data_IF_651510188726
#
_entry.id   IF_651510188726
#
_cell.length_a   1.000
_cell.length_b   1.000
_cell.length_c   1.000
_cell.angle_alpha   90.00
_cell.angle_beta   90.00
_cell.angle_gamma   90.00
#
_symmetry.space_group_name_H-M   'P 1'
#
loop_
_entity.id
_entity.type
_entity.pdbx_description
1 polymer ?
#
# COMPACT_ATOMS: atom_id res chain seq x y z
N UNK A 1 15.11 1.25 -14.36
CA UNK A 1 15.27 0.06 -15.29
C UNK A 1 16.00 -0.03 -16.35
N UNK A 2 17.61 -0.53 -17.12
CA UNK A 2 17.69 -1.07 -18.32
C UNK A 2 17.17 -2.39 -18.88
N UNK A 3 17.10 -2.41 -20.15
CA UNK A 3 17.36 -3.94 -21.12
C UNK A 3 18.82 -4.28 -21.34
N UNK A 4 19.64 -4.86 -20.87
CA UNK A 4 20.68 -5.16 -21.65
C UNK A 4 20.29 -6.38 -22.59
N UNK A 5 20.45 -6.12 -23.85
CA UNK A 5 20.22 -7.31 -25.32
C UNK A 5 21.99 -7.96 -25.16
N UNK A 6 21.78 -9.24 -25.36
CA UNK A 6 23.10 -9.63 -25.52
C UNK A 6 23.03 -10.56 -26.57
N UNK A 7 23.36 -10.66 -27.85
CA UNK A 7 22.75 -10.96 -29.13
C UNK A 7 24.03 -10.72 -30.69
N UNK A 8 24.81 -11.53 -30.39
CA UNK A 8 25.79 -11.66 -31.83
C UNK A 8 25.68 -11.11 -32.80
N UNK A 9 24.36 -11.78 -33.75
CA UNK A 9 23.71 -10.97 -34.40
C UNK A 9 22.86 -9.74 -34.96
N UNK A 10 24.02 -8.61 -35.22
CA UNK A 10 23.71 -7.16 -34.87
C UNK A 10 22.15 -6.83 -35.72
N UNK A 11 21.30 -7.97 -36.34
CA UNK A 11 20.37 -7.48 -37.14
C UNK A 11 19.42 -7.73 -36.06
N UNK A 12 19.16 -9.17 -35.80
CA UNK A 12 18.36 -9.92 -34.84
C UNK A 12 18.73 -8.99 -33.31
N UNK A 13 19.76 -8.36 -33.13
CA UNK A 13 20.06 -7.60 -31.63
C UNK A 13 18.82 -5.97 -31.91
N UNK A 14 19.46 -5.78 -32.70
CA UNK A 14 18.65 -4.44 -33.23
C UNK A 14 17.17 -5.16 -33.73
N UNK A 15 16.75 -5.86 -33.83
CA UNK A 15 14.62 -6.32 -33.93
C UNK A 15 14.81 -6.46 -32.32
N UNK A 16 15.51 -6.98 -31.51
CA UNK A 16 14.74 -7.30 -30.07
C UNK A 16 14.85 -5.63 -29.56
N UNK A 17 16.23 -5.24 -29.34
CA UNK A 17 16.02 -3.39 -28.94
C UNK A 17 14.86 -2.77 -29.60
N UNK A 18 14.25 -2.81 -30.73
CA UNK A 18 13.46 -2.15 -31.41
C UNK A 18 11.48 -2.40 -30.77
N UNK A 19 11.99 -3.67 -30.63
CA UNK A 19 10.68 -4.48 -29.97
C UNK A 19 10.39 -3.57 -28.47
N UNK A 20 11.52 -3.67 -27.95
CA UNK A 20 11.75 -3.35 -26.44
C UNK A 20 11.43 -1.81 -26.46
N UNK A 21 12.27 -1.49 -27.16
CA UNK A 21 11.48 0.43 -27.49
C UNK A 21 10.33 0.68 -27.58
N UNK A 22 9.51 0.01 -28.88
CA UNK A 22 8.08 0.35 -28.44
C UNK A 22 7.45 0.14 -27.54
N UNK A 23 7.94 -0.11 -26.75
CA UNK A 23 7.28 -0.24 -25.18
C UNK A 23 7.64 -0.01 -24.03
N UNK A 24 8.37 1.38 -24.60
CA UNK A 24 9.52 2.41 -23.98
C UNK A 24 10.71 1.63 -23.29
N UNK A 25 11.09 1.00 -23.32
CA UNK A 25 12.56 0.37 -22.46
C UNK A 25 13.41 1.05 -22.66
N UNK A 26 14.75 1.38 -22.47
CA UNK A 26 15.83 1.93 -22.50
C UNK A 26 16.52 0.18 -22.64
N UNK A 27 17.53 0.19 -23.89
CA UNK A 27 18.22 -0.34 -24.35
C UNK A 27 19.32 -0.49 -24.31
N UNK A 28 20.39 -1.61 -23.75
CA UNK A 28 21.83 -1.62 -24.09
C UNK A 28 22.08 -2.92 -24.64
N UNK A 29 22.82 -2.55 -25.74
CA UNK A 29 23.45 -3.84 -26.71
C UNK A 29 24.93 -4.37 -26.17
N UNK A 30 25.57 -5.41 -26.23
CA UNK A 30 26.54 -6.03 -26.46
C UNK A 30 26.44 -7.23 -27.03
N UNK A 31 27.61 -7.70 -28.36
CA UNK A 31 27.68 -8.64 -29.08
C UNK A 31 28.22 -9.54 -28.85
N UNK A 32 28.77 -10.11 -27.53
CA UNK A 32 29.96 -11.46 -26.91
C UNK A 32 29.46 -10.86 -25.80
N UNK A 33 30.40 -12.31 -24.89
CA UNK A 33 30.61 -12.21 -23.28
C UNK A 33 31.56 -10.92 -22.62
N UNK A 34 32.76 -10.75 -23.50
CA UNK A 34 33.40 -9.50 -22.99
C UNK A 34 32.79 -8.73 -22.78
N UNK A 35 32.28 -7.75 -23.82
CA UNK A 35 31.64 -6.23 -23.86
C UNK A 35 30.63 -6.66 -23.20
N UNK A 36 29.62 -7.95 -22.75
CA UNK A 36 28.23 -7.43 -21.71
C UNK A 36 29.18 -7.79 -19.96
N UNK A 37 30.12 -8.35 -19.93
CA UNK A 37 31.00 -8.33 -18.61
C UNK A 37 31.09 -6.57 -18.23
N UNK A 38 31.82 -5.77 -19.30
CA UNK A 38 32.01 -4.72 -19.12
C UNK A 38 30.87 -3.74 -19.01
N UNK A 39 29.62 -3.79 -19.83
CA UNK A 39 28.76 -2.95 -19.34
C UNK A 39 28.12 -3.27 -18.76
N UNK A 40 27.97 -4.45 -17.89
CA UNK A 40 26.95 -5.10 -16.41
C UNK A 40 27.75 -5.31 -15.49
N UNK A 41 29.26 -4.44 -15.06
CA UNK A 41 29.58 -4.08 -14.53
C UNK A 41 29.37 -2.98 -14.07
N UNK A 42 28.59 -2.02 -14.46
CA UNK A 42 28.26 -0.62 -14.46
C UNK A 42 26.71 -0.58 -13.67
N UNK A 43 25.95 -1.76 -14.18
CA UNK A 43 24.31 -2.07 -14.17
C UNK A 43 24.13 -2.36 -12.60
N UNK A 44 22.72 -1.54 -12.42
CA UNK A 44 21.60 -1.79 -11.34
C UNK A 44 21.50 -2.88 -11.00
N UNK A 45 20.93 -3.00 -10.11
CA UNK A 45 20.21 -4.54 -9.44
C UNK A 45 18.77 -4.44 -9.99
N UNK A 46 18.09 -3.94 -10.56
CA UNK A 46 16.95 -3.44 -10.98
C UNK A 46 16.95 -3.23 -12.89
N UNK A 47 18.27 -3.52 -13.04
CA UNK A 47 18.22 -3.96 -14.56
C UNK A 47 18.32 -5.36 -15.29
N UNK A 48 17.78 -5.39 -15.96
CA UNK A 48 17.34 -6.54 -16.82
C UNK A 48 18.39 -7.24 -18.03
N UNK A 49 18.82 -8.58 -18.03
CA UNK A 49 19.62 -8.92 -18.60
C UNK A 49 18.87 -10.20 -20.13
N UNK A 50 18.92 -10.08 -21.14
CA UNK A 50 18.34 -10.79 -22.36
C UNK A 50 19.20 -11.11 -23.30
N UNK A 51 19.79 -12.00 -23.12
CA UNK A 51 21.06 -13.12 -23.89
C UNK A 51 20.92 -14.15 -24.70
N UNK A 52 21.43 -13.96 -25.68
CA UNK A 52 21.50 -15.40 -26.69
C UNK A 52 22.12 -16.55 -25.90
N UNK A 53 21.72 -17.66 -25.91
CA UNK A 53 22.20 -18.63 -25.10
C UNK A 53 23.64 -19.01 -26.05
N UNK A 54 24.20 -18.71 -27.66
CA UNK A 54 25.01 -18.80 -28.15
C UNK A 54 25.63 -17.52 -28.53
N UNK A 55 26.90 -17.07 -27.68
CA UNK A 55 27.79 -16.32 -28.66
C UNK A 55 29.35 -16.54 -29.01
N UNK A 56 29.71 -15.44 -29.68
CA UNK A 56 31.02 -15.88 -30.65
C UNK A 56 32.33 -16.23 -29.21
N UNK A 57 32.42 -15.72 -27.91
CA UNK A 57 33.08 -16.14 -27.26
C UNK A 57 32.51 -16.95 -25.88
N UNK A 58 31.36 -17.94 -26.03
CA UNK A 58 31.05 -18.99 -25.41
C UNK A 58 29.57 -18.97 -24.99
N UNK A 59 28.98 -19.27 -24.11
CA UNK A 59 27.75 -19.58 -23.70
C UNK A 59 27.07 -18.50 -22.55
N UNK A 60 26.06 -17.89 -23.05
CA UNK A 60 25.40 -16.98 -22.12
C UNK A 60 25.16 -17.39 -20.24
N UNK A 61 25.37 -18.72 -20.29
CA UNK A 61 25.13 -19.65 -19.18
C UNK A 61 26.52 -19.43 -17.94
N UNK A 62 28.04 -18.90 -18.96
CA UNK A 62 29.03 -18.26 -18.27
C UNK A 62 29.06 -16.81 -17.82
N UNK A 63 28.30 -16.05 -19.06
CA UNK A 63 28.31 -14.87 -18.27
C UNK A 63 27.08 -14.92 -16.83
N UNK A 64 26.05 -15.57 -16.80
CA UNK A 64 25.35 -16.18 -15.70
C UNK A 64 26.21 -16.38 -14.14
N UNK A 65 26.79 -17.42 -14.46
CA UNK A 65 27.87 -17.82 -13.61
C UNK A 65 28.53 -16.74 -13.16
N UNK A 66 29.31 -16.09 -13.83
CA UNK A 66 30.37 -15.02 -13.65
C UNK A 66 29.33 -13.54 -13.24
N UNK A 67 28.41 -13.48 -13.25
CA UNK A 67 26.91 -12.83 -12.75
C UNK A 67 26.64 -12.81 -11.12
N UNK A 68 26.41 -14.59 -11.18
CA UNK A 68 26.42 -14.69 -9.38
C UNK A 68 27.52 -14.73 -8.52
N UNK A 69 28.56 -15.01 -9.57
CA UNK A 69 29.67 -15.11 -8.74
C UNK A 69 30.24 -13.82 -7.95
N UNK A 70 30.21 -12.58 -8.82
CA UNK A 70 30.07 -11.54 -8.29
C UNK A 70 28.90 -10.48 -7.73
N UNK A 71 27.92 -11.09 -7.26
CA UNK A 71 26.86 -10.86 -6.36
C UNK A 71 25.88 -9.97 -6.97
N UNK A 72 25.71 -9.84 -8.46
CA UNK A 72 25.11 -9.64 -9.55
C UNK A 72 24.28 -10.63 -9.74
N UNK A 73 23.00 -9.81 -9.06
CA UNK A 73 21.34 -10.04 -8.71
C UNK A 73 20.12 -9.54 -9.58
N UNK A 74 20.63 -9.72 -10.84
CA UNK A 74 19.96 -8.66 -12.00
C UNK A 74 19.40 -9.78 -12.77
N UNK A 75 18.14 -9.93 -12.60
CA UNK A 75 17.23 -10.89 -13.58
C UNK A 75 17.59 -11.46 -14.97
N UNK A 76 17.88 -12.19 -15.58
CA UNK A 76 18.39 -13.06 -16.50
C UNK A 76 17.49 -13.97 -17.29
N UNK A 77 17.47 -13.92 -18.85
CA UNK A 77 16.25 -14.07 -19.43
C UNK A 77 17.71 -14.75 -20.50
N UNK A 78 16.87 -16.08 -21.18
CA UNK A 78 17.97 -16.63 -22.15
C UNK A 78 17.16 -16.62 -23.68
N UNK A 79 17.86 -16.14 -24.16
CA UNK A 79 16.89 -16.26 -25.66
C UNK A 79 17.64 -17.50 -26.56
N UNK A 80 16.95 -18.22 -27.16
CA UNK A 80 17.91 -19.50 -28.02
C UNK A 80 16.92 -20.05 -29.59
N UNK A 81 17.56 -19.77 -30.58
CA UNK A 81 16.64 -20.71 -31.49
C UNK A 81 16.53 -22.36 -31.51
N UNK A 82 16.83 -23.21 -30.08
CA UNK A 82 16.60 -24.35 -30.57
C UNK A 82 16.35 -24.72 -28.49
N UNK A 83 15.33 -25.35 -28.53
CA UNK A 83 14.79 -25.33 -26.93
C UNK A 83 15.85 -26.92 -26.59
N UNK A 84 16.73 -26.66 -26.46
CA UNK A 84 17.16 -27.80 -25.56
C UNK A 84 16.83 -27.87 -24.24
N UNK A 85 16.41 -29.13 -23.82
CA UNK A 85 15.87 -29.09 -22.42
C UNK A 85 17.20 -29.11 -21.19
N UNK A 86 18.04 -29.76 -21.39
CA UNK A 86 19.40 -29.92 -20.70
C UNK A 86 19.48 -28.31 -20.01
N UNK A 87 19.95 -27.83 -20.73
CA UNK A 87 20.53 -26.27 -21.27
C UNK A 87 19.55 -25.39 -20.58
N UNK A 88 18.24 -25.53 -20.94
CA UNK A 88 17.20 -24.87 -19.78
C UNK A 88 17.12 -24.78 -18.51
N UNK A 89 17.08 -26.28 -18.45
CA UNK A 89 17.06 -26.70 -16.74
C UNK A 89 18.42 -26.20 -15.71
N UNK A 90 19.44 -26.00 -16.88
CA UNK A 90 20.66 -25.54 -15.86
C UNK A 90 20.81 -24.29 -15.49
N UNK A 91 20.10 -23.47 -17.06
CA UNK A 91 20.19 -22.02 -16.80
C UNK A 91 18.90 -21.90 -15.44
N UNK A 92 18.27 -22.24 -15.26
CA UNK A 92 16.92 -22.52 -14.70
C UNK A 92 17.79 -22.40 -13.14
N UNK A 93 18.57 -23.61 -13.13
CA UNK A 93 19.36 -23.88 -11.62
C UNK A 93 20.01 -22.93 -11.01
N UNK A 94 20.61 -22.04 -12.38
CA UNK A 94 21.35 -20.73 -11.82
C UNK A 94 20.65 -19.60 -11.36
N UNK A 95 19.56 -19.74 -11.74
CA UNK A 95 18.77 -18.55 -11.57
C UNK A 95 18.20 -17.88 -12.53
N UNK A 96 18.24 -18.05 -13.86
CA UNK A 96 17.58 -17.51 -14.81
C UNK A 96 16.23 -17.36 -15.04
N UNK A 97 15.46 -16.54 -15.03
CA UNK A 97 13.91 -15.90 -14.48
C UNK A 97 13.43 -16.65 -15.60
N UNK A 98 13.95 -17.04 -16.92
CA UNK A 98 12.69 -17.57 -17.98
C UNK A 98 14.05 -18.27 -18.94
N UNK A 99 13.60 -18.92 -20.25
CA UNK A 99 14.40 -19.13 -21.48
C UNK A 99 13.53 -19.79 -22.26
N UNK A 100 13.94 -18.51 -23.63
CA UNK A 100 12.55 -18.16 -24.68
C UNK A 100 13.18 -18.57 -25.66
N UNK A 101 12.27 -18.96 -26.75
CA UNK A 101 13.01 -19.33 -27.61
C UNK A 101 12.82 -18.15 -28.59
N UNK A 102 13.44 -17.91 -29.48
CA UNK A 102 13.49 -16.84 -30.09
C UNK A 102 12.23 -16.44 -31.24
N UNK A 103 11.51 -17.18 -31.56
CA UNK A 103 10.08 -17.33 -32.25
C UNK A 103 8.97 -16.93 -31.27
N UNK A 104 9.25 -16.94 -30.39
CA UNK A 104 8.15 -16.53 -29.15
C UNK A 104 8.30 -15.41 -28.38
N UNK A 105 9.35 -14.45 -29.12
CA UNK A 105 9.73 -13.47 -28.16
C UNK A 105 8.93 -12.09 -28.26
N UNK A 106 8.10 -12.07 -29.20
CA UNK A 106 6.93 -10.87 -29.24
C UNK A 106 5.54 -11.77 -27.95
N UNK A 107 5.61 -12.52 -28.36
CA UNK A 107 4.70 -13.17 -27.40
C UNK A 107 4.35 -12.92 -25.94
N UNK A 108 6.00 -13.55 -25.18
CA UNK A 108 6.85 -13.73 -24.16
C UNK A 108 7.82 -13.15 -23.46
N UNK A 109 8.29 -11.99 -23.96
CA UNK A 109 9.45 -11.22 -23.49
C UNK A 109 8.77 -10.09 -23.03
N UNK A 110 7.77 -9.54 -23.69
CA UNK A 110 7.54 -8.13 -23.25
C UNK A 110 5.99 -8.35 -22.48
N UNK A 111 5.72 -9.61 -22.32
CA UNK A 111 4.66 -9.42 -20.78
C UNK A 111 5.22 -9.96 -20.02
N UNK A 112 6.29 -10.37 -19.96
CA UNK A 112 7.36 -11.18 -19.09
C UNK A 112 8.05 -9.68 -18.27
N UNK A 113 8.79 -8.85 -19.31
CA UNK A 113 9.45 -7.72 -18.70
C UNK A 113 8.59 -6.22 -17.71
N UNK A 114 7.35 -6.35 -18.58
CA UNK A 114 6.20 -5.65 -18.10
C UNK A 114 5.81 -5.86 -16.63
N UNK A 115 5.62 -7.43 -16.50
CA UNK A 115 5.45 -7.94 -14.97
C UNK A 115 6.79 -7.83 -14.23
N UNK A 116 8.17 -7.98 -14.45
CA UNK A 116 8.93 -7.61 -13.70
C UNK A 116 9.25 -5.93 -13.52
N UNK A 117 9.01 -4.83 -14.85
CA UNK A 117 8.77 -3.67 -14.59
C UNK A 117 7.48 -3.50 -13.25
N UNK A 118 6.32 -3.65 -13.16
CA UNK A 118 5.68 -3.80 -12.49
C UNK A 118 6.20 -4.40 -10.71
N UNK A 119 6.26 -5.51 -10.68
CA UNK A 119 7.03 -5.93 -9.41
C UNK A 119 8.22 -4.82 -9.32
N UNK A 120 8.94 -4.26 -9.95
CA UNK A 120 10.33 -3.17 -9.32
C UNK A 120 9.41 -2.04 -9.35
N UNK A 121 8.55 -1.48 -9.91
CA UNK A 121 7.00 -0.32 -9.49
C UNK A 121 6.95 -0.53 -8.35
N UNK A 122 6.37 -1.56 -7.81
CA UNK A 122 5.85 -2.27 -6.30
C UNK A 122 6.72 -2.11 -5.26
N UNK A 123 7.93 -2.45 -5.64
CA UNK A 123 9.65 -2.65 -5.04
C UNK A 123 9.67 -1.39 -4.74
N UNK A 124 9.95 -0.16 -5.69
CA UNK A 124 10.28 1.02 -5.55
C UNK A 124 9.33 1.47 -4.66
N UNK A 125 8.07 1.63 -4.78
CA UNK A 125 7.05 2.23 -3.84
C UNK A 125 7.45 1.40 -2.48
N UNK A 126 7.98 0.81 -1.92
CA UNK A 126 8.00 -0.34 -1.09
C UNK A 126 9.35 0.41 -0.33
N UNK A 127 10.26 0.93 -1.49
CA UNK A 127 11.48 1.59 -1.20
C UNK A 127 11.68 2.84 -1.01
N UNK A 128 10.68 3.43 -0.71
CA UNK A 128 10.09 4.83 0.13
C UNK A 128 10.56 4.45 1.53
N UNK A 129 11.68 5.98 1.69
CA UNK A 129 12.23 5.63 2.91
C UNK A 129 11.75 5.72 3.96
N UNK A 130 11.71 4.76 4.50
CA UNK A 130 10.32 5.07 5.85
C UNK A 130 10.60 6.03 7.12
N UNK A 131 10.35 7.18 7.03
CA UNK A 131 10.29 7.80 7.85
C UNK A 131 9.79 6.92 9.64
N UNK A 132 11.18 6.84 10.15
CA UNK A 132 11.13 6.42 11.13
C UNK A 132 10.39 7.51 12.42
N UNK A 133 9.52 7.85 12.80
CA UNK A 133 9.17 8.68 13.86
C UNK A 133 9.73 8.26 15.28
N UNK A 134 10.48 9.03 15.72
CA UNK A 134 11.01 9.68 16.93
C UNK A 134 10.38 10.19 18.30
N UNK A 135 8.65 10.08 17.86
CA UNK A 135 7.65 10.14 19.39
C UNK A 135 8.06 9.10 20.37
N UNK A 136 7.41 9.70 21.58
CA UNK A 136 7.53 8.65 22.89
C UNK A 136 6.51 7.25 22.30
N UNK A 137 5.48 7.90 21.78
CA UNK A 137 4.27 7.02 21.22
C UNK A 137 4.37 6.04 20.29
N UNK A 138 5.06 6.30 19.16
CA UNK A 138 6.02 5.58 18.09
C UNK A 138 6.84 4.51 18.65
N UNK A 139 7.74 5.01 19.61
CA UNK A 139 8.97 4.27 20.14
C UNK A 139 8.07 3.17 21.26
N UNK A 140 7.33 3.41 21.60
CA UNK A 140 6.39 2.41 22.22
C UNK A 140 5.79 1.22 21.25
N UNK A 141 5.08 1.60 19.89
CA UNK A 141 4.47 1.19 18.78
C UNK A 141 6.12 -0.19 18.21
N UNK A 142 6.99 0.48 18.22
CA UNK A 142 8.73 -0.13 17.40
C UNK A 142 8.32 -1.14 18.63
N UNK A 143 8.75 -1.15 19.72
CA UNK A 143 8.83 -2.22 20.87
C UNK A 143 8.08 -3.17 20.48
N UNK A 144 7.01 -3.01 20.17
CA UNK A 144 5.74 -4.14 19.89
C UNK A 144 5.75 -4.64 19.12
N UNK A 145 6.29 -4.04 17.74
CA UNK A 145 6.36 -4.24 16.21
C UNK A 145 7.23 -5.58 16.41
N UNK A 146 8.82 -4.89 16.97
CA UNK A 146 9.95 -6.07 16.98
C UNK A 146 9.43 -7.10 17.72
N UNK A 147 8.66 -7.28 18.80
CA UNK A 147 7.99 -8.44 19.83
C UNK A 147 7.50 -8.85 18.79
N UNK A 148 6.35 -8.71 18.34
CA UNK A 148 5.09 -9.75 17.53
C UNK A 148 5.92 -9.91 15.94
N UNK A 149 6.90 -9.28 16.01
CA UNK A 149 7.74 -9.96 13.95
C UNK A 149 8.43 -11.12 14.49
N UNK A 150 8.68 -11.15 15.47
CA UNK A 150 9.41 -12.63 15.66
C UNK A 150 8.57 -13.83 16.11
N UNK A 151 7.11 -13.67 15.40
CA UNK A 151 5.86 -14.73 15.65
C UNK A 151 5.13 -14.95 14.61
N UNK A 152 4.62 -16.06 14.79
CA UNK A 152 3.31 -16.51 13.90
C UNK A 152 2.04 -15.69 13.81
N UNK A 153 1.90 -14.85 15.09
CA UNK A 153 0.63 -14.47 15.29
C UNK A 153 -0.14 -13.84 14.19
N UNK A 154 -1.49 -13.72 14.15
CA UNK A 154 -2.05 -12.93 13.64
C UNK A 154 -2.21 -11.13 14.30
N UNK A 155 -2.10 -10.46 13.58
CA UNK A 155 -1.98 -8.92 14.01
C UNK A 155 -3.15 -7.86 13.20
N UNK A 156 -3.71 -7.02 14.52
CA UNK A 156 -4.69 -6.45 14.01
C UNK A 156 -4.47 -5.17 14.38
N UNK A 157 -4.04 -4.13 13.36
CA UNK A 157 -3.66 -2.57 13.34
C UNK A 157 -4.58 -1.83 13.37
N UNK A 158 -5.17 -0.75 14.59
CA UNK A 158 -5.91 0.11 14.65
C UNK A 158 -5.96 1.08 14.55
N UNK A 159 -6.43 2.20 14.13
CA UNK A 159 -6.45 3.44 13.79
C UNK A 159 -6.96 4.22 12.84
N UNK A 160 -6.92 5.45 12.66
CA UNK A 160 -7.81 6.42 12.08
C UNK A 160 -6.99 6.15 10.43
N UNK A 161 -8.05 6.52 9.62
CA UNK A 161 -7.27 6.97 8.34
C UNK A 161 -6.04 7.94 7.82
N UNK A 162 -5.33 7.36 7.62
CA UNK A 162 -3.57 7.78 7.23
C UNK A 162 -2.75 7.90 8.24
N UNK A 163 -2.94 7.06 8.91
CA UNK A 163 -1.78 7.21 10.05
C UNK A 163 -0.77 6.64 10.17
N UNK A 164 -0.50 5.45 9.08
CA UNK A 164 0.15 4.84 8.17
C UNK A 164 0.55 3.35 8.89
N UNK A 165 -1.17 2.73 8.67
CA UNK A 165 -0.88 1.34 9.54
C UNK A 165 -0.55 0.25 8.41
N UNK A 166 -0.63 0.62 7.22
CA UNK A 166 0.33 -0.34 6.32
C UNK A 166 1.67 0.26 6.76
N UNK A 167 2.45 0.86 6.71
CA UNK A 167 4.20 1.02 6.87
C UNK A 167 4.20 0.21 8.41
N UNK A 168 3.34 0.09 9.15
CA UNK A 168 3.53 -0.88 10.43
C UNK A 168 3.27 -2.24 9.87
N UNK A 169 2.57 -2.73 9.11
CA UNK A 169 2.51 -3.78 8.81
C UNK A 169 3.85 -4.09 8.04
N UNK A 170 4.11 -3.22 7.14
CA UNK A 170 5.43 -3.44 6.31
C UNK A 170 6.79 -3.94 7.30
N UNK A 171 6.68 -3.26 8.23
CA UNK A 171 7.76 -3.31 9.39
C UNK A 171 7.66 -4.58 10.32
N UNK A 172 6.35 -5.08 9.84
CA UNK A 172 5.88 -6.06 11.50
C UNK A 172 6.85 -7.20 9.70
N UNK A 173 6.64 -7.01 8.94
CA UNK A 173 7.02 -8.31 7.79
C UNK A 173 8.27 -8.41 7.85
N UNK A 174 9.18 -6.85 7.38
CA UNK A 174 10.73 -6.87 7.50
C UNK A 174 11.01 -7.49 8.25
N UNK A 175 10.97 -6.99 9.85
CA UNK A 175 11.29 -7.58 10.85
C UNK A 175 11.22 -9.14 11.45
N UNK A 176 10.73 -10.29 10.38
CA UNK A 176 9.94 -11.39 10.62
C UNK A 176 10.87 -12.20 10.10
N UNK A 177 10.37 -13.29 9.95
CA UNK A 177 11.63 -14.54 9.88
C UNK A 177 10.67 -14.69 8.27
N UNK A 178 9.98 -13.98 7.98
CA UNK A 178 9.39 -13.70 6.47
C UNK A 178 9.46 -12.65 5.54
N UNK A 179 11.05 -12.17 6.06
CA UNK A 179 11.34 -10.70 5.57
C UNK A 179 11.72 -11.01 4.24
N UNK A 180 12.22 -12.10 3.29
CA UNK A 180 12.47 -12.42 2.18
C UNK A 180 11.60 -13.43 1.25
N UNK A 181 10.24 -12.93 2.31
CA UNK A 181 8.91 -13.81 1.41
C UNK A 181 8.26 -13.19 1.18
N UNK A 182 7.42 -13.19 0.02
CA UNK A 182 6.33 -12.36 -0.18
C UNK A 182 5.41 -12.01 0.80
N UNK A 183 5.02 -9.86 0.23
CA UNK A 183 4.24 -9.66 1.67
C UNK A 183 3.32 -9.23 0.26
N UNK A 184 1.75 -9.65 0.15
CA UNK A 184 1.06 -9.01 -0.35
C UNK A 184 -0.38 -8.20 0.47
N UNK A 185 -0.18 -6.96 -0.43
CA UNK A 185 -1.22 -5.98 0.70
C UNK A 185 -2.37 -5.95 -0.62
N UNK A 186 -3.69 -5.95 -0.05
CA UNK A 186 -5.18 -6.03 0.02
C UNK A 186 -5.53 -5.08 0.31
N UNK A 187 -5.74 -4.11 0.26
CA UNK A 187 -7.33 -2.96 0.05
C UNK A 187 -8.84 -3.75 0.01
N UNK A 188 -9.31 -4.55 1.40
CA UNK A 188 -10.48 -4.62 0.99
C UNK A 188 -11.82 -3.28 0.43
N UNK A 189 -11.56 -2.45 0.85
CA UNK A 189 -12.62 -1.67 0.69
C UNK A 189 -12.40 -1.60 -1.25
N UNK A 190 -11.93 -1.38 -1.65
CA UNK A 190 -11.96 -1.18 -3.29
C UNK A 190 -11.92 -2.04 -4.42
N UNK A 191 -12.31 -3.34 -3.39
CA UNK A 191 -12.67 -4.62 -3.97
C UNK A 191 -14.50 -4.78 -4.14
N UNK A 192 -14.61 -4.56 -5.71
CA UNK A 192 -16.08 -4.91 -5.88
C UNK A 192 -16.86 -6.46 -5.17
N UNK A 193 -17.97 -6.23 -4.46
CA UNK A 193 -18.15 -7.24 -3.98
C UNK A 193 -18.20 -8.44 -4.76
N UNK A 194 -18.54 -8.59 -6.18
CA UNK A 194 -18.58 -9.84 -7.18
C UNK A 194 -17.37 -10.29 -7.12
N UNK A 195 -16.44 -9.27 -7.20
CA UNK A 195 -15.22 -10.03 -7.88
C UNK A 195 -14.08 -10.18 -6.65
N UNK A 196 -14.36 -9.47 -5.11
CA UNK A 196 -13.59 -10.36 -3.92
C UNK A 196 -13.33 -11.78 -3.72
N UNK A 197 -14.31 -12.92 -4.18
CA UNK A 197 -13.78 -14.07 -3.51
C UNK A 197 -12.49 -14.46 -4.78
N UNK A 198 -13.28 -13.96 -5.73
CA UNK A 198 -11.86 -14.25 -7.27
C UNK A 198 -10.58 -13.65 -6.68
N UNK A 199 -10.52 -12.43 -6.29
CA UNK A 199 -9.32 -11.97 -6.11
C UNK A 199 -8.87 -12.90 -4.99
N UNK A 200 -8.92 -12.97 -3.92
CA UNK A 200 -8.53 -13.44 -2.88
C UNK A 200 -8.37 -14.66 -3.24
N UNK A 201 -8.87 -16.08 -3.84
CA UNK A 201 -8.66 -17.09 -3.90
C UNK A 201 -8.78 -17.75 -5.26
N UNK A 202 -8.18 -17.07 -6.27
CA UNK A 202 -8.53 -16.81 -7.23
C UNK A 202 -9.64 -17.71 -8.23
N UNK A 203 -9.86 -18.37 -9.33
CA UNK A 203 -10.61 -19.00 -9.95
C UNK A 203 -10.28 -19.95 -10.92
N UNK A 204 -10.74 -21.03 -11.31
CA UNK A 204 -10.81 -21.56 -12.56
C UNK A 204 -11.22 -20.88 -14.13
N UNK A 205 -10.83 -21.03 -15.15
CA UNK A 205 -11.85 -21.31 -16.58
C UNK A 205 -13.41 -21.71 -16.43
N UNK A 206 -14.00 -20.04 -16.69
CA UNK A 206 -15.26 -20.69 -16.84
C UNK A 206 -16.22 -20.52 -15.47
N UNK A 207 -15.62 -20.25 -14.83
CA UNK A 207 -16.44 -20.27 -13.27
C UNK A 207 -17.44 -18.73 -13.17
N UNK A 208 -17.29 -18.45 -13.87
CA UNK A 208 -18.29 -16.89 -13.67
C UNK A 208 -18.45 -16.73 -15.70
N UNK A 209 -19.23 -15.73 -15.92
CA UNK A 209 -18.96 -14.93 -17.09
C UNK A 209 -17.91 -14.07 -17.42
N UNK A 210 -16.87 -14.04 -18.20
CA UNK A 210 -15.95 -13.39 -18.45
C UNK A 210 -14.73 -13.94 -17.70
N UNK A 211 -14.65 -15.36 -17.08
CA UNK A 211 -13.46 -16.33 -16.79
C UNK A 211 -12.73 -16.81 -17.62
N UNK A 212 -12.23 -15.98 -19.11
CA UNK A 212 -11.56 -16.77 -19.78
C UNK A 212 -10.45 -17.93 -19.50
N UNK A 213 -9.46 -17.18 -18.65
CA UNK A 213 -8.04 -18.12 -18.06
C UNK A 213 -8.41 -18.63 -16.73
N UNK A 214 -7.60 -19.41 -16.12
CA UNK A 214 -7.16 -19.31 -14.64
C UNK A 214 -6.56 -18.21 -13.95
N UNK A 215 -6.91 -17.80 -13.35
CA UNK A 215 -6.42 -16.61 -12.27
C UNK A 215 -6.02 -16.97 -10.83
N UNK A 216 -4.42 -16.60 -10.20
CA UNK A 216 -4.06 -16.72 -8.98
C UNK A 216 -4.65 -15.89 -8.10
N UNK A 217 -5.48 -16.70 -6.97
CA UNK A 217 -5.08 -15.22 -6.10
C UNK A 217 -4.88 -14.88 -4.80
N UNK A 218 -4.51 -13.33 -4.40
CA UNK A 218 -3.92 -13.25 -3.54
C UNK A 218 -3.11 -14.42 -2.10
N UNK A 219 -4.13 -15.26 -1.81
CA UNK A 219 -4.07 -15.82 -0.78
C UNK A 219 -2.61 -17.08 -1.31
N UNK A 220 -2.80 -17.44 -2.78
CA UNK A 220 -1.57 -18.31 -3.41
C UNK A 220 -0.09 -17.68 -3.78
N UNK A 221 -0.72 -16.13 -3.63
CA UNK A 221 0.92 -14.84 -3.78
C UNK A 221 1.26 -15.22 -3.11
N UNK A 222 0.45 -14.79 -1.84
CA UNK A 222 0.94 -14.58 -0.44
C UNK A 222 1.60 -15.88 0.42
N UNK A 223 1.46 -17.15 -0.51
CA UNK A 223 1.77 -18.21 0.15
C UNK A 223 3.46 -17.87 0.70
N UNK A 224 3.71 -19.06 2.10
CA UNK A 224 4.99 -18.97 3.01
C UNK A 224 5.53 -17.41 3.33
N UNK A 225 4.40 -16.29 3.06
CA UNK A 225 4.84 -14.82 3.32
C UNK A 225 4.03 -14.36 4.18
N UNK A 226 3.45 -13.21 4.41
CA UNK A 226 2.44 -12.09 4.84
C UNK A 226 1.15 -11.68 4.08
N UNK A 227 0.29 -11.54 4.43
CA UNK A 227 -1.22 -11.05 3.77
C UNK A 227 -1.05 -10.13 4.36
N UNK A 228 -1.49 -8.82 4.18
CA UNK A 228 -1.75 -7.57 4.58
C UNK A 228 -3.21 -7.69 3.93
N UNK A 229 -4.17 -6.96 5.10
CA UNK A 229 -5.65 -6.85 4.78
C UNK A 229 -6.07 -4.86 5.36
N UNK A 230 -5.86 -4.55 4.71
CA UNK A 230 -6.17 -3.30 4.59
C UNK A 230 -8.02 -2.72 4.99
N UNK A 231 -8.19 -1.96 5.75
CA UNK A 231 -9.82 -2.01 5.99
C UNK A 231 -10.95 -3.32 5.79
N UNK A 232 -10.23 -4.38 6.81
CA UNK A 232 -10.88 -5.79 7.21
C UNK A 232 -12.37 -5.46 7.47
N UNK A 233 -12.79 -4.37 7.79
CA UNK A 233 -14.34 -4.09 8.42
C UNK A 233 -14.92 -3.90 7.34
N UNK A 234 -14.71 -3.83 5.98
CA UNK A 234 -15.66 -3.78 4.62
C UNK A 234 -15.27 -5.41 3.82
N UNK A 235 -15.02 -5.85 4.57
CA UNK A 235 -15.55 -7.71 3.58
C UNK A 235 -16.60 -7.86 4.14
N UNK A 236 -17.43 -8.52 3.06
CA UNK A 236 -18.72 -9.01 2.93
C UNK A 236 -19.14 -10.36 4.47
N UNK A 237 -20.34 -10.37 5.21
CA UNK A 237 -20.38 -11.90 5.80
C UNK A 237 -20.03 -13.44 4.79
N UNK A 238 -20.01 -13.20 3.99
CA UNK A 238 -19.63 -14.57 2.93
C UNK A 238 -18.11 -14.58 2.99
N UNK A 239 -17.14 -13.62 2.60
CA UNK A 239 -16.08 -13.27 2.35
C UNK A 239 -15.32 -13.74 4.54
N UNK A 240 -16.19 -13.12 5.07
CA UNK A 240 -15.19 -13.25 6.27
C UNK A 240 -15.60 -14.76 6.66
N UNK A 241 -16.22 -15.29 6.13
CA UNK A 241 -16.61 -17.19 6.52
C UNK A 241 -15.35 -17.47 5.82
N UNK A 242 -15.13 -17.15 4.52
CA UNK A 242 -14.01 -18.33 3.67
C UNK A 242 -12.80 -17.83 4.13
N UNK A 243 -12.44 -16.83 4.51
CA UNK A 243 -10.91 -15.79 4.99
C UNK A 243 -11.09 -16.38 6.24
N UNK A 244 -11.94 -17.09 7.04
CA UNK A 244 -11.83 -17.52 8.85
C UNK A 244 -11.41 -19.20 8.17
N UNK A 245 -12.06 -20.07 7.21
CA UNK A 245 -11.83 -21.22 6.79
C UNK A 245 -10.47 -21.24 6.53
N UNK A 246 -9.76 -20.29 5.77
CA UNK A 246 -8.80 -20.37 5.36
C UNK A 246 -7.61 -20.08 6.36
N UNK A 247 -7.60 -19.19 7.22
CA UNK A 247 -6.60 -18.94 8.39
C UNK A 247 -6.69 -20.26 9.17
N UNK A 248 -7.56 -20.91 9.60
CA UNK A 248 -7.75 -21.87 10.65
C UNK A 248 -7.43 -23.22 9.83
N UNK A 249 -7.52 -23.58 8.87
CA UNK A 249 -7.43 -24.40 7.53
C UNK A 249 -6.04 -24.62 7.14
N UNK A 250 -5.79 -23.62 6.97
CA UNK A 250 -4.56 -23.47 5.95
C UNK A 250 -5.27 -23.80 4.27
N UNK A 251 -6.73 -24.00 4.34
CA UNK A 251 -6.75 -24.63 2.95
C UNK A 251 -7.82 -23.41 2.55
N UNK A 252 -7.85 -23.22 1.04
CA UNK A 252 -8.93 -22.32 0.68
C UNK A 252 -9.01 -22.94 -0.90
N UNK A 253 -10.74 -22.54 -1.51
CA UNK A 253 -10.91 -22.67 -2.29
C UNK A 253 -11.14 -22.02 -3.48
N UNK A 254 -10.38 -22.14 -4.62
CA UNK A 254 -10.52 -21.42 -5.91
C UNK A 254 -11.91 -21.44 -6.57
N UNK A 255 -12.78 -19.78 -6.95
CA UNK A 255 -13.87 -20.17 -7.15
C UNK A 255 -14.34 -20.85 -8.79
N UNK A 256 -15.34 -21.86 -9.14
CA UNK A 256 -15.32 -22.89 -9.62
C UNK A 256 -14.34 -24.34 -9.59
N UNK A 257 -13.67 -24.24 -8.71
CA UNK A 257 -13.02 -25.54 -8.46
C UNK A 257 -13.37 -26.92 -7.33
N UNK A 258 -12.90 -27.72 -7.90
CA UNK A 258 -13.47 -28.85 -7.12
C UNK A 258 -12.46 -28.95 -6.26
N UNK A 259 -11.58 -29.10 -6.07
CA UNK A 259 -10.09 -29.20 -5.18
C UNK A 259 -10.00 -28.06 -4.13
N UNK A 260 -9.59 -28.38 -2.80
CA UNK A 260 -9.19 -27.01 -2.39
C UNK A 260 -7.57 -26.88 -2.52
N UNK A 261 -7.27 -25.98 -2.20
CA UNK A 261 -5.60 -25.95 -2.08
C UNK A 261 -5.14 -25.17 -1.01
N UNK A 262 -3.83 -25.64 -0.64
CA UNK A 262 -3.11 -25.53 0.81
C UNK A 262 -2.62 -23.96 0.29
N UNK A 263 -2.45 -23.32 1.54
CA UNK A 263 -1.59 -21.88 1.58
C UNK A 263 -1.26 -21.22 3.01
N UNK A 264 0.16 -21.05 3.54
CA UNK A 264 0.73 -21.20 5.02
C UNK A 264 0.86 -19.40 4.78
N UNK A 265 0.20 -18.90 5.05
CA UNK A 265 0.36 -16.86 5.22
C UNK A 265 0.07 -16.57 6.58
N UNK A 266 1.16 -15.78 6.59
CA UNK A 266 0.76 -14.83 8.17
C UNK A 266 -0.36 -13.69 7.71
N UNK A 267 -1.29 -13.72 8.91
CA UNK A 267 -1.94 -12.41 8.90
C UNK A 267 -1.43 -10.93 9.16
N UNK A 268 -1.78 -10.07 8.76
CA UNK A 268 -1.48 -8.53 9.09
C UNK A 268 -3.05 -8.08 8.86
N UNK A 269 -3.78 -7.49 9.69
CA UNK A 269 -5.20 -6.91 9.70
C UNK A 269 -5.22 -5.47 9.84
N UNK A 270 -5.76 -4.41 9.13
CA UNK A 270 -5.69 -3.20 9.47
C UNK A 270 -7.67 -2.62 9.25
N UNK A 271 -7.98 -1.72 10.89
CA UNK A 271 -8.62 -1.02 10.53
C UNK A 271 -9.27 -0.09 11.04
N UNK A 272 -10.14 1.08 10.67
CA UNK A 272 -10.13 1.86 11.49
C UNK A 272 -11.53 2.20 12.41
N UNK A 273 -12.15 0.95 11.96
CA UNK A 273 -13.35 1.02 12.41
C UNK A 273 -13.35 0.16 13.92
N UNK A 274 -14.56 0.55 14.92
CA UNK A 274 -14.49 -0.34 15.82
C UNK A 274 -15.29 -1.70 15.45
N UNK A 275 -14.40 -2.83 15.16
CA UNK A 275 -14.95 -4.24 14.41
C UNK A 275 -15.87 -5.14 15.89
N UNK A 276 -15.91 -4.68 17.24
CA UNK A 276 -16.64 -4.91 18.25
C UNK A 276 -17.55 -4.46 17.96
N UNK A 277 -18.20 -2.92 18.27
CA UNK A 277 -18.96 -2.66 17.68
C UNK A 277 -20.14 -3.33 16.63
N UNK A 278 -18.61 -3.55 15.08
CA UNK A 278 -19.27 -4.19 14.26
C UNK A 278 -20.04 -5.57 14.37
N UNK A 279 -19.33 -6.40 15.38
CA UNK A 279 -19.59 -7.63 15.78
C UNK A 279 -21.37 -7.60 16.10
N UNK A 280 -21.45 -6.79 17.40
CA UNK A 280 -22.97 -6.37 18.00
C UNK A 280 -23.54 -6.08 16.70
N UNK A 281 -23.54 -4.91 15.99
CA UNK A 281 -24.48 -4.54 14.72
C UNK A 281 -24.37 -6.14 13.58
N UNK A 282 -24.09 -7.51 13.76
CA UNK A 282 -23.69 -8.44 12.84
C UNK A 282 -23.47 -7.92 11.61
N UNK A 283 -22.29 -7.12 11.24
CA UNK A 283 -21.85 -6.65 10.05
C UNK A 283 -20.55 -7.71 10.19
N UNK A 284 -19.53 -7.76 11.38
CA UNK A 284 -18.61 -8.79 11.30
C UNK A 284 -19.01 -10.04 12.16
N UNK A 285 -17.71 -10.85 12.04
CA UNK A 285 -18.13 -12.50 12.70
C UNK A 285 -17.07 -11.82 13.60
N UNK A 286 -17.64 -12.64 15.06
CA UNK A 286 -16.76 -12.63 16.28
C UNK A 286 -15.75 -13.60 16.57
N UNK A 287 -16.03 -15.17 15.44
CA UNK A 287 -15.47 -16.38 15.37
C UNK A 287 -14.11 -15.44 14.59
N UNK A 288 -13.91 -14.54 13.57
CA UNK A 288 -13.28 -13.61 12.47
C UNK A 288 -12.31 -13.19 13.48
N UNK A 289 -13.16 -12.27 14.28
CA UNK A 289 -12.49 -11.28 14.95
C UNK A 289 -11.42 -11.62 16.13
N UNK A 290 -11.79 -12.70 17.06
CA UNK A 290 -10.53 -13.21 17.53
C UNK A 290 -9.13 -14.24 17.00
N UNK A 291 -9.67 -14.37 15.71
CA UNK A 291 -8.28 -14.76 14.79
C UNK A 291 -7.62 -13.76 14.25
N UNK A 292 -8.03 -12.79 13.91
CA UNK A 292 -7.34 -11.59 13.70
C UNK A 292 -6.67 -10.82 14.70
N UNK A 293 -7.14 -10.42 15.76
CA UNK A 293 -6.75 -10.03 17.16
C UNK A 293 -6.11 -10.80 18.17
N UNK A 294 -5.45 -11.68 17.49
CA UNK A 294 -3.83 -12.51 18.41
C UNK A 294 -3.24 -11.57 19.15
N UNK A 295 -3.06 -10.54 18.01
CA UNK A 295 -2.35 -9.42 18.37
C UNK A 295 -2.25 -8.15 18.38
N UNK A 296 -3.12 -6.70 19.31
CA UNK A 296 -3.50 -5.64 18.12
C UNK A 296 -2.27 -4.68 19.35
N UNK A 297 -2.15 -3.36 17.84
CA UNK A 297 -1.23 -2.58 18.11
C UNK A 297 -2.56 -1.39 17.40
N UNK A 298 -2.26 -0.39 18.27
CA UNK A 298 -3.34 1.21 18.18
C UNK A 298 -2.08 1.81 17.62
N UNK A 299 -2.43 2.36 16.48
CA UNK A 299 -1.91 3.71 15.98
C UNK A 299 -2.33 4.87 16.26
N UNK A 300 -1.47 5.89 17.58
CA UNK A 300 -2.16 7.07 17.39
C UNK A 300 -2.53 8.30 16.48
N UNK A 301 -3.58 8.90 16.22
CA UNK A 301 -3.61 9.65 15.52
C UNK A 301 -2.25 11.02 15.34
N UNK A 302 -2.12 11.76 14.53
CA UNK A 302 -0.96 12.44 14.71
C UNK A 302 -1.09 13.58 15.42
N UNK A 303 -2.75 14.43 16.10
CA UNK A 303 -2.51 15.65 16.77
C UNK A 303 -2.37 14.85 18.49
N UNK A 304 -2.04 13.64 18.37
CA UNK A 304 -1.69 13.25 19.86
C UNK A 304 -0.18 12.61 19.93
N UNK A 305 0.50 12.90 19.23
CA UNK A 305 1.86 13.06 18.60
C UNK A 305 2.75 14.39 18.10
N UNK A 306 2.91 15.58 18.89
CA UNK A 306 3.41 16.91 18.45
C UNK A 306 4.67 17.19 17.76
N UNK A 307 5.22 16.06 18.59
CA UNK A 307 6.96 15.78 18.81
C UNK A 307 7.17 15.34 17.10
N UNK A 308 6.28 14.47 16.21
CA UNK A 308 6.31 13.31 14.93
C UNK A 308 6.03 14.81 13.83
N UNK A 309 5.26 15.53 13.98
CA UNK A 309 4.46 16.78 13.23
C UNK A 309 6.13 16.87 12.43
N UNK A 310 7.03 18.11 12.73
CA UNK A 310 7.98 18.95 12.03
C UNK A 310 8.82 18.18 11.79
N UNK A 311 9.42 16.79 12.34
CA UNK A 311 9.77 15.80 11.32
C UNK A 311 9.38 15.29 10.35
N UNK A 312 8.06 14.62 10.38
CA UNK A 312 7.50 14.44 9.09
C UNK A 312 7.41 15.37 8.14
N UNK A 313 6.82 16.92 8.66
CA UNK A 313 6.73 17.98 7.68
C UNK A 313 8.10 17.80 6.94
N UNK A 314 9.45 17.93 7.40
CA UNK A 314 10.65 18.36 7.13
C UNK A 314 10.67 16.93 5.74
N UNK A 315 10.42 15.99 6.42
CA UNK A 315 10.66 14.71 5.41
C UNK A 315 9.80 14.55 4.49
N UNK A 316 8.74 15.24 4.47
CA UNK A 316 8.24 15.41 3.06
C UNK A 316 8.48 16.34 2.08
N UNK A 317 8.80 17.39 2.87
CA UNK A 317 9.48 18.71 2.25
C UNK A 317 10.80 18.72 1.01
N UNK A 318 11.38 17.12 1.59
CA UNK A 318 12.76 16.65 0.85
C UNK A 318 12.24 15.68 0.07
N UNK A 319 11.40 14.87 0.13
CA UNK A 319 10.56 14.37 -0.92
C UNK A 319 9.59 15.23 -2.01
N UNK A 320 9.39 15.97 -1.60
CA UNK A 320 8.65 16.51 -2.83
C UNK A 320 9.75 17.61 -3.52
N UNK A 321 10.91 18.19 -2.72
CA UNK A 321 12.21 18.20 -3.42
C UNK A 321 12.09 17.79 -4.67
N UNK A 322 12.53 16.53 -4.40
CA UNK A 322 13.41 15.80 -5.59
C UNK A 322 12.37 15.26 -6.40
N UNK A 323 11.06 14.64 -6.25
CA UNK A 323 9.83 14.18 -6.83
C UNK A 323 9.51 15.77 -8.04
N UNK A 324 9.46 17.19 -7.17
CA UNK A 324 8.94 18.35 -8.11
C UNK A 324 10.29 18.86 -8.50
N UNK A 325 11.56 18.94 -8.72
CA UNK A 325 12.80 19.02 -8.69
C UNK A 325 12.83 21.15 -7.92
N UNK A 326 12.29 20.67 -7.30
CA UNK A 326 12.30 22.16 -6.28
C UNK A 326 13.59 22.41 -5.17
N UNK A 327 13.74 23.02 -4.64
CA UNK A 327 14.52 23.33 -3.49
C UNK A 327 14.56 24.32 -2.53
N UNK A 328 12.96 24.36 -2.12
CA UNK A 328 12.94 24.44 -1.01
C UNK A 328 13.50 24.03 0.03
N UNK A 329 13.97 25.19 1.21
CA UNK A 329 14.89 25.43 2.33
C UNK A 329 14.42 24.77 3.49
N UNK A 330 12.88 25.41 4.00
CA UNK A 330 12.27 24.93 4.95
C UNK A 330 10.82 25.62 5.10
N UNK A 331 10.68 25.89 6.67
CA UNK A 331 9.21 26.34 6.83
C UNK A 331 9.76 27.55 7.74
N UNK A 332 8.86 28.79 7.30
CA UNK A 332 8.67 29.88 8.05
C UNK A 332 8.27 29.84 9.47
N UNK A 333 8.55 30.50 10.30
CA UNK A 333 8.31 30.76 11.44
C UNK A 333 6.57 30.54 11.57
N UNK A 334 5.75 31.32 10.90
CA UNK A 334 4.32 31.26 10.46
C UNK A 334 3.91 29.29 9.89
N UNK A 335 4.33 29.30 9.35
CA UNK A 335 4.01 28.14 8.55
C UNK A 335 4.51 27.13 9.84
N UNK A 336 5.34 26.80 10.56
CA UNK A 336 5.59 26.13 11.91
C UNK A 336 4.57 26.28 12.71
N UNK A 337 4.33 27.31 13.22
CA UNK A 337 3.56 27.08 13.84
C UNK A 337 2.11 26.51 13.73
N UNK A 338 1.61 26.75 12.20
CA UNK A 338 0.33 26.45 11.61
C UNK A 338 0.26 25.32 11.26
N UNK A 339 1.82 24.64 11.28
CA UNK A 339 1.29 23.00 11.05
C UNK A 339 1.26 22.32 12.20
N UNK A 340 2.13 23.01 13.60
CA UNK A 340 1.80 22.18 15.10
C UNK A 340 0.73 22.84 15.55
N UNK A 341 -0.62 23.66 15.29
CA UNK A 341 -1.81 24.36 15.55
C UNK A 341 -2.78 23.15 15.25
N UNK A 342 -2.39 22.59 13.46
CA UNK A 342 -3.52 22.08 12.85
C UNK A 342 -3.59 20.63 13.63
N UNK A 343 -5.01 20.34 13.32
CA UNK A 343 -5.52 18.68 14.34
C UNK A 343 -5.42 17.89 13.38
N UNK A 344 -4.92 17.76 11.95
CA UNK A 344 -4.47 16.61 10.97
C UNK A 344 -5.84 15.63 11.06
N UNK A 345 -7.01 15.74 10.70
CA UNK A 345 -7.83 14.84 10.73
C UNK A 345 -7.97 13.76 9.57
N UNK A 346 -7.18 14.14 8.59
CA UNK A 346 -6.32 13.02 7.56
C UNK A 346 -4.97 12.22 8.01
N UNK A 347 -4.78 12.50 9.27
CA UNK A 347 -3.29 12.35 9.69
C UNK A 347 -2.24 12.99 8.99
N UNK A 348 -0.93 11.30 8.82
CA UNK A 348 0.24 11.59 7.86
C UNK A 348 -0.35 11.73 6.39
N UNK A 349 -1.75 10.95 6.14
CA UNK A 349 -1.45 11.63 4.90
C UNK A 349 -1.83 12.79 4.25
N UNK A 350 -2.79 13.40 5.05
CA UNK A 350 -3.16 14.94 4.74
C UNK A 350 -1.99 15.76 4.79
N UNK A 351 -0.79 15.70 6.00
CA UNK A 351 0.02 16.26 5.93
C UNK A 351 1.24 16.22 4.90
N UNK A 352 1.47 14.92 4.19
CA UNK A 352 1.92 14.76 3.04
C UNK A 352 1.47 15.51 1.97
N UNK A 353 0.19 15.29 1.65
CA UNK A 353 -0.55 16.00 0.66
C UNK A 353 -0.25 17.64 0.52
N UNK A 354 -0.34 18.17 1.87
CA UNK A 354 -0.21 19.56 2.05
C UNK A 354 1.08 20.06 1.44
N UNK A 355 1.84 19.74 2.29
CA UNK A 355 3.38 20.28 2.48
C UNK A 355 4.11 19.67 0.87
N UNK A 356 3.31 18.72 -0.12
CA UNK A 356 3.67 18.76 -1.19
C UNK A 356 3.15 19.37 -2.07
N UNK A 357 2.03 19.73 -2.03
CA UNK A 357 1.37 21.45 -2.82
C UNK A 357 2.01 22.66 -2.46
N UNK A 358 2.27 22.88 -0.65
CA UNK A 358 2.95 23.98 -0.54
C UNK A 358 4.48 24.09 -0.79
N UNK A 359 5.16 23.13 -1.27
CA UNK A 359 6.47 22.62 -1.83
C UNK A 359 6.37 23.53 -3.67
N UNK A 360 4.99 23.21 -4.05
CA UNK A 360 4.72 23.13 -5.44
C UNK A 360 4.72 24.79 -5.73
N UNK A 361 3.81 24.90 -4.54
CA UNK A 361 3.20 26.37 -4.76
C UNK A 361 3.70 27.72 -4.41
N UNK A 362 4.69 27.17 -3.57
CA UNK A 362 6.19 28.55 -3.09
C UNK A 362 6.97 28.81 -4.09
N UNK A 363 6.58 30.55 -4.11
CA UNK A 363 7.60 31.21 -4.71
C UNK A 363 9.06 31.42 -4.16
N UNK A 364 9.14 31.36 -3.16
CA UNK A 364 10.61 31.40 -2.69
C UNK A 364 11.25 30.64 -1.63
N UNK A 365 12.39 30.18 -0.93
CA UNK A 365 12.93 29.57 -0.58
C UNK A 365 12.51 29.05 0.90
N UNK A 366 11.32 29.25 1.36
CA UNK A 366 10.64 28.64 2.45
C UNK A 366 9.03 28.69 2.29
N UNK A 367 8.68 27.46 2.93
CA UNK A 367 6.95 27.84 3.09
C UNK A 367 6.18 28.59 3.87
N UNK A 368 5.38 29.02 2.99
CA UNK A 368 4.86 30.27 4.41
C UNK A 368 3.27 29.30 4.88
N UNK A 369 2.50 30.26 5.72
CA UNK A 369 1.44 29.73 6.21
C UNK A 369 0.47 29.66 5.18
N UNK A 370 0.29 30.84 4.18
CA UNK A 370 -0.28 30.36 2.80
C UNK A 370 0.12 30.09 1.70
N UNK A 371 1.16 28.95 1.59
CA UNK A 371 1.86 27.98 0.81
C UNK A 371 0.99 26.55 1.23
N UNK A 372 0.63 26.49 2.46
CA UNK A 372 0.15 25.14 3.25
C UNK A 372 -1.52 25.48 3.17
N UNK A 373 -2.25 26.27 2.93
CA UNK A 373 -3.55 26.38 2.59
C UNK A 373 -4.66 25.88 3.91
N UNK A 374 -4.04 25.53 4.88
CA UNK A 374 -4.46 25.17 5.54
C UNK A 374 -5.65 25.73 6.21
N UNK A 375 -7.06 24.91 5.76
CA UNK A 375 -8.04 25.01 6.60
C UNK A 375 -8.10 25.53 8.03
N UNK A 376 -8.69 27.03 7.88
CA UNK A 376 -8.80 27.24 9.24
C UNK A 376 -10.42 27.87 9.75
N UNK A 377 -10.80 26.41 9.72
CA UNK A 377 -11.60 25.98 10.52
C UNK A 377 -11.41 25.42 11.74
N UNK A 378 -11.39 26.27 12.87
CA UNK A 378 -11.39 26.18 14.20
C UNK A 378 -12.20 25.20 13.88
N UNK A 379 -11.28 23.88 14.56
CA UNK A 379 -11.82 22.57 15.01
C UNK A 379 -12.98 22.28 15.68
N UNK A 380 -14.31 22.43 14.89
CA UNK A 380 -15.37 22.31 15.05
C UNK A 380 -15.10 20.61 14.99
N UNK A 381 -14.34 19.91 16.16
CA UNK A 381 -15.04 18.54 17.17
C UNK A 381 -15.69 18.08 16.25
N UNK A 382 -15.38 16.74 15.55
CA UNK A 382 -15.90 16.41 14.86
C UNK A 382 -16.76 16.03 16.13
N UNK A 383 -17.99 16.22 16.70
CA UNK A 383 -18.91 15.99 17.67
C UNK A 383 -19.36 14.69 16.94
N UNK A 384 -18.32 13.85 17.12
CA UNK A 384 -18.95 11.95 17.26
C UNK A 384 -20.09 12.48 18.26
N UNK A 385 -21.28 12.19 17.71
CA UNK A 385 -22.60 11.69 18.48
C UNK A 385 -22.57 10.37 19.42
N UNK A 386 -21.61 10.92 20.61
CA UNK A 386 -21.55 10.20 21.52
C UNK A 386 -22.85 11.10 21.93
N UNK A 387 -23.93 10.43 22.80
CA UNK A 387 -25.08 10.37 23.59
C UNK A 387 -24.61 11.53 24.54
N UNK A 388 -24.65 12.98 24.57
CA UNK A 388 -24.33 14.14 25.00
C UNK A 388 -25.60 13.97 26.13
N UNK A 389 -25.51 14.16 27.46
CA UNK A 389 -26.66 13.85 28.05
C UNK A 389 -27.93 14.86 28.00
N UNK A 390 -28.50 14.39 28.11
CA UNK A 390 -29.81 15.40 27.75
C UNK A 390 -29.75 16.38 28.53
N UNK A 391 -29.25 16.57 29.25
CA UNK A 391 -29.02 17.95 30.15
C UNK A 391 -28.40 18.82 29.37
N UNK A 392 -27.33 18.59 28.94
CA UNK A 392 -25.82 18.96 28.20
C UNK A 392 -26.70 19.76 26.71
N UNK A 393 -28.07 18.81 26.36
CA UNK A 393 -27.90 19.71 25.21
C UNK A 393 -29.34 20.69 25.35
N UNK A 394 -30.24 20.10 26.25
CA UNK A 394 -31.00 21.50 27.21
C UNK A 394 -30.56 22.56 27.46
N UNK A 395 -29.48 22.33 27.45
CA UNK A 395 -28.76 23.39 28.00
C UNK A 395 -27.72 24.52 27.00
N UNK A 396 -28.13 23.74 25.90
CA UNK A 396 -27.41 24.57 24.79
C UNK A 396 -28.52 25.15 23.69
N UNK A 397 -29.81 24.36 23.89
CA UNK A 397 -30.79 25.43 23.44
C UNK A 397 -31.62 26.20 24.30
N UNK A 398 -31.10 26.38 25.33
CA UNK A 398 -31.59 27.63 26.52
C UNK A 398 -30.45 28.39 25.92
N UNK A 399 -29.24 28.49 26.09
CA UNK A 399 -28.43 29.47 25.71
C UNK A 399 -28.41 29.92 24.66
N UNK A 400 -28.72 29.46 22.90
CA UNK A 400 -29.14 30.00 21.37
C UNK A 400 -30.76 30.57 22.24
N UNK A 401 -31.82 30.06 22.26
CA UNK A 401 -33.00 31.02 22.86
C UNK A 401 -32.67 32.55 23.15
N UNK A 402 -31.74 32.28 24.46
CA UNK A 402 -31.49 33.43 25.28
C UNK A 402 -30.85 34.31 24.47
N UNK A 403 -30.01 34.50 23.41
CA UNK A 403 -28.96 34.61 22.51
C UNK A 403 -29.77 35.29 21.35
N UNK A 404 -30.73 34.55 21.08
CA UNK A 404 -31.58 35.17 19.56
C UNK A 404 -33.18 35.52 20.29
N UNK A 405 -33.27 36.01 21.53
CA UNK A 405 -34.03 36.83 22.04
C UNK A 405 -35.13 36.02 22.01
N UNK A 406 -35.50 34.76 21.95
CA UNK A 406 -36.55 34.20 22.00
C UNK A 406 -36.88 33.87 20.19
N UNK A 407 -36.37 34.12 19.43
CA UNK A 407 -36.39 33.93 18.01
C UNK A 407 -35.76 32.75 17.54
N UNK A 408 -37.10 32.15 17.42
CA UNK A 408 -36.75 30.19 17.30
C UNK A 408 -35.48 30.21 15.57
N UNK A 409 -36.75 31.67 14.60
CA UNK A 409 -35.55 30.88 13.64
C UNK A 409 -33.94 31.43 13.45
N UNK A 410 -33.77 32.13 14.30
CA UNK A 410 -32.09 32.79 14.59
C UNK A 410 -31.54 31.41 15.92
N UNK A 411 -32.34 31.05 16.52
CA UNK A 411 -32.15 29.97 17.45
C UNK A 411 -31.31 28.79 16.67
N UNK A 412 -32.31 28.41 16.01
CA UNK A 412 -32.02 27.30 14.82
C UNK A 412 -30.63 27.51 14.12
N UNK A 413 -30.70 28.52 13.13
CA UNK A 413 -29.13 29.01 12.65
C UNK A 413 -28.02 29.14 13.46
N UNK A 414 -27.94 30.01 14.69
CA UNK A 414 -27.52 29.74 16.00
C UNK A 414 -26.56 28.11 16.53
N UNK A 415 -27.51 27.48 16.48
CA UNK A 415 -27.53 26.16 16.81
C UNK A 415 -27.01 24.95 15.26
N UNK A 416 -27.39 25.98 14.32
CA UNK A 416 -26.49 24.81 12.63
C UNK A 416 -27.53 23.81 12.39
N UNK A 417 -29.24 23.81 13.06
CA UNK A 417 -29.74 22.92 12.97
C UNK A 417 -31.13 23.18 12.30
N UNK A 418 -31.70 22.45 11.40
CA UNK A 418 -33.05 22.74 10.59
C UNK A 418 -34.45 23.50 11.54
N UNK A 419 -34.89 24.24 11.21
CA UNK A 419 -36.04 24.66 12.41
C UNK A 419 -36.86 23.49 12.59
N UNK A 420 -37.30 22.29 11.83
CA UNK A 420 -38.16 21.43 12.03
C UNK A 420 -37.36 20.44 13.32
N UNK A 421 -36.36 20.51 13.76
CA UNK A 421 -35.29 19.68 14.59
C UNK A 421 -35.50 20.82 15.73
N UNK A 422 -34.95 21.89 15.65
CA UNK A 422 -35.44 22.47 16.80
C UNK A 422 -37.06 22.44 17.70
N UNK A 423 -37.93 22.62 16.78
CA UNK A 423 -39.68 22.45 17.19
C UNK A 423 -39.29 21.23 17.54
N UNK A 424 -38.82 19.77 17.46
CA UNK A 424 -38.67 19.05 18.04
C UNK A 424 -38.21 18.68 19.03
N UNK A 425 -36.91 19.15 19.69
CA UNK A 425 -36.41 19.08 20.48
C UNK A 425 -36.82 20.01 21.42
N UNK A 426 -37.40 21.32 21.39
CA UNK A 426 -38.38 21.92 22.28
C UNK A 426 -39.34 21.58 23.08
N UNK A 427 -40.20 20.10 22.16
CA UNK A 427 -41.31 19.91 22.27
C UNK A 427 -40.50 18.40 23.21
N UNK A 428 -39.26 18.02 22.74
CA UNK A 428 -39.11 16.53 23.58
C UNK A 428 -38.42 17.16 24.92
N UNK A 429 -37.86 18.18 25.37
CA UNK A 429 -37.49 18.63 26.69
C UNK A 429 -38.27 19.44 27.08
N UNK A 430 -39.87 20.12 26.46
CA UNK A 430 -40.40 20.38 28.02
C UNK A 430 -40.55 22.47 27.49
N UNK A 431 -39.42 22.55 26.34
CA UNK A 431 -39.10 23.94 26.56
C UNK A 431 -40.25 24.95 25.55
N UNK A 432 -41.38 24.55 25.07
CA UNK A 432 -42.39 24.63 24.54
C UNK A 432 -42.82 26.13 25.00
N UNK A 433 -42.94 26.21 26.48
CA UNK A 433 -43.99 26.98 27.03
C UNK A 433 -43.11 27.54 28.04
N UNK A 434 -42.56 28.85 27.26
CA UNK A 434 -41.70 30.19 28.05
C UNK A 434 -42.09 31.38 27.29
N UNK A 435 -42.53 32.24 27.15
CA UNK A 435 -42.79 33.82 26.36
C UNK A 435 -42.00 34.10 25.73
#
# INVERSE_FOLDING_TARGET
MKVFVIEDNPVYNDYVCNLLKKDSFDTMSAYNLATAKKLLAKSEVDDIVVADLRLPDGESIELLRWMRANDKQQVFIVMTNYGEVHTAVESMKLGSKDYIQKQLLEDKLIPLIRTLQKEHEKRLQWNIPIFVRQGEAYQKIKKRVRLVATTRMSVLILGENGTGKEHIAQHIHQQSKLADKPFVAVDCGALSPSLIQSAFFGHVKGAFTGAEANKTGYFLEADGGTLFLDEVGNLTMEMQQMLLRAIQERRYRPVGAKEDKTANVRIVAATNEDLQKAVTEKRFRQDLLYRLQEYVITMPPLRNCPEDIMPLAEFFREMANRELERKVKGFAASARNALLAHAWPGNVRELKQKIQTAVLQSEGDMITEADLELDNEPSATSACFTLKSRDEERGRILRALKQAAGNKKMAAKILGIGRTTLYNKLVEYGLNEEN
#
